data_IF_646561098779
#
_entry.id   IF_646561098779
#
_cell.length_a   1.000
_cell.length_b   1.000
_cell.length_c   1.000
_cell.angle_alpha   90.00
_cell.angle_beta   90.00
_cell.angle_gamma   90.00
#
_symmetry.space_group_name_H-M   'P 1'
#
loop_
_entity.id
_entity.type
_entity.pdbx_description
1 polymer ?
#
# COMPACT_ATOMS: atom_id res chain seq x y z
N UNK A 1 4.41 -33.25 5.01
CA UNK A 1 3.52 -32.59 5.99
C UNK A 1 4.68 -31.27 6.43
N UNK A 2 3.80 -30.01 6.60
CA UNK A 2 4.01 -28.78 6.69
C UNK A 2 4.71 -29.33 8.16
N UNK A 3 5.64 -28.08 8.57
CA UNK A 3 6.11 -28.70 10.18
C UNK A 3 5.70 -26.70 10.39
N UNK A 4 5.28 -26.93 12.47
CA UNK A 4 4.83 -25.72 12.80
C UNK A 4 6.28 -25.09 12.61
N UNK A 5 6.36 -23.77 12.16
CA UNK A 5 7.80 -23.04 12.13
C UNK A 5 7.85 -22.21 13.50
N UNK A 6 8.96 -22.35 14.21
CA UNK A 6 9.46 -21.20 15.40
C UNK A 6 8.92 -19.96 14.94
N UNK A 7 9.56 -18.81 15.99
CA UNK A 7 9.37 -17.25 15.65
C UNK A 7 10.08 -16.99 14.84
N UNK A 8 11.45 -17.37 14.36
CA UNK A 8 12.68 -17.12 13.73
C UNK A 8 12.03 -17.71 12.34
N UNK A 9 11.90 -18.52 12.03
CA UNK A 9 11.55 -19.44 10.73
C UNK A 9 10.33 -18.67 10.27
N UNK A 10 9.40 -18.22 10.89
CA UNK A 10 7.95 -17.57 10.79
C UNK A 10 8.53 -16.57 9.93
N UNK A 11 9.13 -15.30 11.01
CA UNK A 11 9.81 -14.60 10.35
C UNK A 11 10.11 -14.18 9.18
N UNK A 12 11.46 -14.97 8.86
CA UNK A 12 12.04 -15.56 7.90
C UNK A 12 11.54 -15.40 6.66
N UNK A 13 10.34 -16.22 7.01
CA UNK A 13 9.60 -17.03 6.14
C UNK A 13 8.18 -15.72 5.21
N UNK A 14 7.92 -15.02 5.89
CA UNK A 14 7.19 -13.70 6.34
C UNK A 14 8.14 -13.07 5.19
N UNK A 15 9.35 -12.29 5.38
CA UNK A 15 10.04 -11.66 5.04
C UNK A 15 11.04 -11.72 3.65
N UNK A 16 10.62 -13.38 3.14
CA UNK A 16 11.14 -14.15 1.92
C UNK A 16 10.01 -14.13 1.04
N UNK A 17 8.71 -13.39 1.16
CA UNK A 17 7.74 -13.16 0.48
C UNK A 17 7.84 -11.71 0.07
N UNK A 18 8.42 -10.63 0.43
CA UNK A 18 8.80 -9.57 -0.47
C UNK A 18 9.65 -9.81 -1.27
N UNK A 19 10.28 -10.74 -1.01
CA UNK A 19 11.79 -10.70 -2.20
C UNK A 19 11.03 -11.61 -3.18
N UNK A 20 10.10 -12.36 -3.01
CA UNK A 20 9.63 -13.19 -4.09
C UNK A 20 8.42 -12.47 -4.95
N UNK A 21 7.60 -11.85 -4.21
CA UNK A 21 5.98 -11.52 -4.62
C UNK A 21 5.53 -9.62 -4.28
N UNK A 22 6.61 -8.76 -4.17
CA UNK A 22 6.59 -7.63 -3.86
C UNK A 22 6.79 -6.56 -5.11
N UNK A 23 5.96 -5.81 -4.94
CA UNK A 23 5.45 -4.84 -6.13
C UNK A 23 6.35 -4.22 -6.76
N UNK A 24 7.91 -3.91 -5.89
CA UNK A 24 8.97 -3.46 -6.29
C UNK A 24 9.48 -3.85 -7.76
N UNK A 25 9.19 -4.63 -7.91
CA UNK A 25 10.34 -5.61 -9.27
C UNK A 25 9.10 -6.00 -10.62
N UNK A 26 7.82 -5.42 -9.93
CA UNK A 26 6.97 -4.83 -11.56
C UNK A 26 7.41 -4.00 -12.19
N UNK A 27 7.12 -4.70 -13.84
CA UNK A 27 7.89 -3.24 -14.69
C UNK A 27 7.34 -2.13 -14.42
N UNK A 28 6.68 -1.64 -14.00
CA UNK A 28 5.51 -0.64 -14.06
C UNK A 28 6.92 0.62 -13.54
N UNK A 29 6.68 -0.30 -11.99
CA UNK A 29 7.48 0.07 -10.73
C UNK A 29 9.04 0.51 -11.02
N UNK A 30 9.87 -0.30 -12.08
CA UNK A 30 11.36 -0.21 -11.92
C UNK A 30 10.85 0.72 -12.96
N UNK A 31 10.23 0.83 -14.34
CA UNK A 31 9.90 2.33 -15.05
C UNK A 31 9.80 3.86 -14.53
N UNK A 32 8.48 3.64 -13.55
CA UNK A 32 8.43 4.88 -12.77
C UNK A 32 9.70 5.48 -12.02
N UNK A 33 10.35 3.98 -11.67
CA UNK A 33 11.40 4.53 -10.60
C UNK A 33 12.80 5.33 -11.50
N UNK A 34 13.08 4.38 -12.52
CA UNK A 34 14.03 4.71 -13.64
C UNK A 34 13.81 5.81 -14.19
N UNK A 35 12.69 6.60 -14.46
CA UNK A 35 12.76 7.76 -15.68
C UNK A 35 12.47 7.35 -16.79
N UNK A 36 12.20 6.32 -17.06
CA UNK A 36 11.53 5.87 -18.22
C UNK A 36 9.61 6.14 -18.27
N UNK A 37 9.24 6.30 -17.22
CA UNK A 37 7.90 6.66 -17.64
C UNK A 37 7.13 8.37 -17.78
N UNK A 38 6.51 8.54 -19.11
CA UNK A 38 6.14 9.53 -19.58
C UNK A 38 4.84 10.55 -18.13
N UNK A 39 5.34 12.04 -18.19
CA UNK A 39 4.52 12.64 -17.80
C UNK A 39 2.90 11.93 -17.34
N UNK A 40 2.33 11.59 -18.66
CA UNK A 40 1.34 10.88 -18.75
C UNK A 40 0.85 9.46 -17.93
N UNK A 41 2.07 8.82 -17.48
CA UNK A 41 1.47 7.92 -16.91
C UNK A 41 2.40 7.75 -15.54
N UNK A 42 2.74 9.18 -15.27
CA UNK A 42 2.80 9.54 -13.82
C UNK A 42 1.56 9.92 -13.42
N UNK A 43 1.31 10.85 -14.04
CA UNK A 43 -0.54 11.44 -13.56
C UNK A 43 -1.32 9.84 -13.43
N UNK A 44 -1.33 9.00 -14.27
CA UNK A 44 -2.15 7.69 -14.50
C UNK A 44 -2.06 6.56 -13.05
N UNK A 45 -0.28 7.14 -12.57
CA UNK A 45 -0.17 6.38 -11.43
C UNK A 45 -0.52 6.81 -10.61
N UNK A 46 -0.85 8.45 -10.45
CA UNK A 46 -0.85 9.30 -8.78
C UNK A 46 -2.48 9.08 -8.68
N UNK A 47 -3.29 9.17 -9.68
CA UNK A 47 -4.72 9.31 -9.73
C UNK A 47 -5.26 7.67 -9.19
N UNK A 48 -4.90 6.43 -9.92
CA UNK A 48 -4.77 5.14 -9.53
C UNK A 48 -5.17 5.04 -7.77
N UNK A 49 -3.23 5.26 -7.69
CA UNK A 49 -2.89 4.82 -6.18
C UNK A 49 -3.17 5.25 -5.70
N UNK A 50 -4.44 6.59 -5.90
CA UNK A 50 -5.25 7.55 -4.45
C UNK A 50 -6.39 6.19 -4.19
N UNK A 51 -6.74 5.56 -5.06
CA UNK A 51 -8.18 4.51 -4.52
C UNK A 51 -7.82 3.73 -3.46
N UNK A 52 -6.65 3.52 -3.28
CA UNK A 52 -5.65 2.65 -2.04
C UNK A 52 -5.83 3.74 -1.52
N UNK A 53 -4.77 4.61 -1.25
CA UNK A 53 -4.59 5.78 -0.41
C UNK A 53 -5.59 6.10 0.55
N UNK A 54 -6.81 6.33 -0.08
CA UNK A 54 -8.17 6.81 0.66
C UNK A 54 -8.80 5.61 1.27
N UNK A 55 -8.53 4.55 0.74
CA UNK A 55 -9.17 3.33 1.36
C UNK A 55 -8.51 2.60 2.60
N UNK A 56 -7.03 3.49 3.08
CA UNK A 56 -6.12 2.68 4.26
C UNK A 56 -7.04 3.23 5.60
N UNK A 57 -7.65 4.11 5.90
CA UNK A 57 -8.22 4.42 6.68
C UNK A 57 -9.76 3.78 7.10
N UNK A 58 -10.59 3.05 5.93
CA UNK A 58 -11.78 2.15 5.86
C UNK A 58 -11.18 0.95 6.58
N UNK A 59 -10.24 0.13 5.38
CA UNK A 59 -9.99 -0.92 5.85
C UNK A 59 -9.48 -1.28 7.37
N UNK A 60 -7.96 -0.30 8.25
CA UNK A 60 -7.93 0.23 9.37
C UNK A 60 -9.20 -0.07 10.78
N UNK A 61 -10.43 0.43 10.35
CA UNK A 61 -11.25 1.02 10.92
C UNK A 61 -12.33 -0.54 10.67
N UNK A 62 -12.45 -1.37 9.93
CA UNK A 62 -12.85 -2.76 9.73
C UNK A 62 -12.22 -3.69 10.85
N UNK A 63 -10.87 -3.16 10.37
CA UNK A 63 -9.89 -4.30 11.54
C UNK A 63 -10.38 -3.95 13.09
N UNK A 64 -10.46 -2.58 13.21
CA UNK A 64 -10.60 -1.85 14.70
C UNK A 64 -11.58 -2.81 15.47
N UNK A 65 -12.69 -2.77 13.99
CA UNK A 65 -14.24 -3.03 15.03
C UNK A 65 -14.10 -4.62 15.47
N UNK A 66 -13.12 -5.47 15.00
CA UNK A 66 -12.19 -6.97 15.67
C UNK A 66 -11.46 -7.31 16.71
N UNK A 67 -10.85 -6.01 16.96
CA UNK A 67 -10.33 -5.90 18.24
C UNK A 67 -10.69 -5.98 19.70
N UNK A 68 -10.62 -6.91 20.26
CA UNK A 68 -11.12 -6.67 21.63
C UNK A 68 -9.81 -6.15 22.74
N UNK A 69 -8.71 -6.29 22.48
CA UNK A 69 -7.25 -5.19 23.11
C UNK A 69 -7.26 -3.89 22.60
N UNK A 70 -7.60 -3.16 24.09
CA UNK A 70 -7.67 -1.60 23.98
C UNK A 70 -6.11 -1.16 23.86
N UNK A 71 -4.85 -1.93 23.39
CA UNK A 71 -3.20 -1.83 23.43
C UNK A 71 -3.70 -1.80 22.08
N UNK A 72 -4.31 -3.26 21.34
CA UNK A 72 -4.17 -3.06 19.78
C UNK A 72 -4.74 -1.89 19.27
N UNK A 73 -6.42 -1.62 19.94
CA UNK A 73 -7.06 -0.42 19.33
C UNK A 73 -6.46 0.42 18.79
N UNK A 74 -5.52 1.19 20.17
CA UNK A 74 -4.72 2.42 20.49
C UNK A 74 -3.39 2.43 19.26
N UNK A 75 -2.66 1.44 19.28
CA UNK A 75 -2.06 1.60 18.05
C UNK A 75 -2.21 1.34 16.74
N UNK A 76 -3.25 0.69 16.40
CA UNK A 76 -3.81 0.64 15.46
C UNK A 76 -4.76 1.70 14.78
N UNK A 77 -5.17 2.50 15.93
CA UNK A 77 -5.90 4.12 15.16
C UNK A 77 -5.31 4.93 15.11
N UNK A 78 -3.77 5.16 15.31
CA UNK A 78 -2.90 5.61 14.51
C UNK A 78 -2.31 6.23 13.32
N UNK A 79 -2.60 4.85 12.71
CA UNK A 79 -2.97 4.20 11.68
C UNK A 79 -3.40 4.94 10.47
N UNK A 80 -4.61 5.35 10.99
CA UNK A 80 -5.60 5.92 10.91
C UNK A 80 -5.74 7.55 10.58
N UNK A 81 -5.22 8.22 11.74
CA UNK A 81 -4.90 9.18 12.17
C UNK A 81 -3.51 9.52 11.24
N UNK A 82 -2.83 8.64 11.25
CA UNK A 82 -1.51 8.88 9.94
C UNK A 82 -1.81 9.01 8.49
N UNK A 83 -3.25 8.75 8.11
CA UNK A 83 -4.01 8.95 6.89
C UNK A 83 -4.58 9.85 6.47
N UNK A 84 -6.13 9.85 7.45
CA UNK A 84 -6.85 11.07 7.45
C UNK A 84 -6.41 12.51 8.14
N UNK A 85 -5.46 12.15 9.05
CA UNK A 85 -4.54 13.56 9.93
C UNK A 85 -5.56 14.00 10.90
N UNK A 86 -5.90 15.04 11.44
CA UNK A 86 -6.20 16.02 12.37
C UNK A 86 -5.42 16.62 13.54
N UNK A 87 -6.19 17.59 14.25
CA UNK A 87 -6.06 18.38 15.10
C UNK A 87 -4.81 19.33 14.50
N UNK A 88 -4.66 20.10 13.06
CA UNK A 88 -4.43 20.28 12.23
C UNK A 88 -2.97 19.93 11.89
N UNK A 89 -3.26 18.77 12.02
CA UNK A 89 -1.53 18.00 11.41
C UNK A 89 -2.11 17.39 10.21
N UNK A 90 -1.51 17.22 8.97
CA UNK A 90 -1.51 16.86 7.56
C UNK A 90 -1.41 15.41 7.46
N UNK A 91 -2.85 14.44 7.06
CA UNK A 91 -2.64 13.30 6.44
C UNK A 91 -2.05 12.64 6.02
N UNK A 92 -1.98 11.67 5.05
CA UNK A 92 -1.09 10.91 4.45
C UNK A 92 -1.79 10.87 3.06
N UNK A 93 -3.56 11.08 3.21
CA UNK A 93 -4.36 11.68 1.99
C UNK A 93 -4.34 12.73 1.45
N UNK A 94 -3.97 13.57 2.03
CA UNK A 94 -3.91 15.32 1.59
C UNK A 94 -2.47 15.15 1.41
N UNK A 95 -1.25 14.90 1.75
CA UNK A 95 -0.15 14.82 1.25
C UNK A 95 0.43 13.86 -0.06
N UNK A 96 -0.43 12.82 -0.49
CA UNK A 96 -1.17 12.35 -1.75
C UNK A 96 -1.89 13.34 -2.57
N UNK A 97 -2.42 14.38 -2.32
CA UNK A 97 -3.42 15.62 -2.97
C UNK A 97 -2.84 16.44 -3.49
N UNK A 98 -1.53 16.52 -2.66
CA UNK A 98 -0.46 17.44 -2.84
C UNK A 98 0.68 17.24 -4.20
N UNK A 99 1.02 15.62 -3.71
CA UNK A 99 1.45 14.90 -5.15
C UNK A 99 0.78 15.29 -6.68
N UNK A 100 -0.60 14.76 -6.22
CA UNK A 100 -1.62 15.20 -7.48
C UNK A 100 -1.46 16.24 -8.15
N UNK A 101 -1.76 17.93 -7.67
CA UNK A 101 -0.82 18.81 -7.46
C UNK A 101 0.15 18.89 -8.35
N UNK A 102 1.11 18.76 -7.19
CA UNK A 102 2.67 18.89 -8.37
C UNK A 102 2.42 18.03 -9.56
N UNK A 103 2.12 17.13 -10.46
CA UNK A 103 2.31 16.36 -11.22
C UNK A 103 0.92 17.26 -12.55
N UNK A 104 0.37 18.10 -12.23
CA UNK A 104 -1.06 19.00 -12.76
C UNK A 104 -1.59 18.38 -12.74
N UNK A 105 -2.75 17.21 -11.65
CA UNK A 105 -3.78 16.94 -12.13
C UNK A 105 -4.80 17.62 -10.67
N UNK A 106 -5.81 17.62 -11.09
CA UNK A 106 -6.62 18.55 -10.26
C UNK A 106 -7.55 17.49 -9.73
N UNK A 107 -7.31 18.07 -7.83
CA UNK A 107 -7.30 17.51 -6.78
C UNK A 107 -8.53 17.37 -6.59
N UNK A 108 -9.59 17.49 -6.84
CA UNK A 108 -11.14 17.34 -6.98
C UNK A 108 -11.45 16.11 -7.65
N UNK A 109 -10.90 16.02 -8.86
CA UNK A 109 -10.76 15.25 -9.88
C UNK A 109 -10.32 14.00 -9.23
N UNK A 110 -8.79 13.91 -8.98
CA UNK A 110 -8.25 12.87 -8.31
C UNK A 110 -9.28 12.01 -6.87
N UNK A 111 -10.02 12.67 -5.84
CA UNK A 111 -10.28 12.86 -4.84
C UNK A 111 -11.87 11.72 -5.39
N UNK A 112 -12.28 12.15 -6.50
CA UNK A 112 -13.44 11.69 -6.97
C UNK A 112 -13.21 9.77 -7.83
N UNK A 113 -11.85 10.27 -8.00
CA UNK A 113 -11.54 8.36 -8.14
C UNK A 113 -12.19 8.27 -9.94
N UNK A 114 -13.34 9.26 -10.32
CA UNK A 114 -13.71 9.32 -11.59
C UNK A 114 -13.10 8.42 -12.95
N UNK A 115 -12.07 9.03 -12.90
CA UNK A 115 -11.23 8.65 -14.15
C UNK A 115 -10.23 7.49 -13.77
N UNK A 116 -10.21 6.84 -12.26
CA UNK A 116 -9.37 5.17 -11.92
C UNK A 116 -9.96 4.56 -13.06
N UNK A 117 -8.74 3.44 -12.87
CA UNK A 117 -8.84 2.13 -13.67
C UNK A 117 -10.25 1.47 -12.70
N UNK A 118 -10.92 0.67 -13.52
CA UNK A 118 -11.82 -0.30 -12.37
C UNK A 118 -10.91 -1.44 -12.08
N UNK A 119 -9.77 -2.11 -12.32
CA UNK A 119 -8.90 -2.56 -11.63
C UNK A 119 -8.25 -2.11 -10.61
N UNK A 120 -8.20 -1.02 -10.80
CA UNK A 120 -7.59 -0.54 -9.16
C UNK A 120 -8.75 -0.13 -7.62
N UNK A 121 -9.92 0.26 -8.63
CA UNK A 121 -10.53 0.36 -7.68
C UNK A 121 -11.36 -1.22 -7.21
N UNK A 122 -11.05 -2.24 -8.18
CA UNK A 122 -11.72 -3.35 -7.82
C UNK A 122 -10.86 -4.03 -6.60
N UNK A 123 -9.25 -4.07 -7.06
CA UNK A 123 -8.39 -4.57 -6.42
C UNK A 123 -7.97 -3.88 -4.67
N UNK A 124 -8.54 -2.28 -4.55
CA UNK A 124 -8.72 -1.91 -3.66
C UNK A 124 -9.99 -2.42 -2.78
N UNK A 125 -10.84 -2.58 -3.11
CA UNK A 125 -12.29 -2.87 -2.51
C UNK A 125 -11.99 -4.58 -1.71
N UNK A 126 -11.26 -5.17 -2.81
CA UNK A 126 -10.84 -6.39 -2.77
C UNK A 126 -10.45 -6.53 -1.05
N UNK A 127 -9.27 -5.35 -0.98
CA UNK A 127 -8.58 -5.64 0.24
C UNK A 127 -9.36 -4.95 1.87
N UNK A 128 -10.35 -4.25 1.02
CA UNK A 128 -10.77 -3.71 2.55
C UNK A 128 -12.31 -4.69 2.55
N UNK A 129 -12.76 -5.63 1.53
CA UNK A 129 -13.50 -6.88 1.93
C UNK A 129 -12.56 -8.03 2.98
N UNK A 130 -11.45 -8.10 2.20
CA UNK A 130 -10.67 -9.16 2.91
C UNK A 130 -10.10 -8.83 4.38
N UNK A 131 -9.42 -7.28 4.63
CA UNK A 131 -9.65 -7.23 6.23
C UNK A 131 -11.06 -7.23 7.22
N UNK A 132 -12.21 -6.57 6.37
CA UNK A 132 -13.24 -6.76 7.18
C UNK A 132 -13.73 -8.08 7.53
N UNK A 133 -13.68 -9.18 6.30
CA UNK A 133 -14.68 -10.41 6.35
C UNK A 133 -13.15 -11.11 6.94
N UNK A 134 -12.02 -11.62 6.90
CA UNK A 134 -11.15 -12.22 7.52
C UNK A 134 -10.58 -12.28 8.96
N UNK A 135 -10.89 -13.08 9.93
CA UNK A 135 -10.22 -13.23 11.11
C UNK A 135 -9.23 -11.87 11.56
N UNK A 136 -8.99 -11.25 12.48
CA UNK A 136 -8.24 -10.20 13.12
C UNK A 136 -6.72 -10.68 12.46
N UNK A 137 -6.07 -11.60 12.79
CA UNK A 137 -4.86 -12.44 12.87
C UNK A 137 -4.49 -12.47 10.83
N UNK A 138 -5.59 -12.71 10.05
CA UNK A 138 -5.48 -12.25 8.51
C UNK A 138 -5.06 -10.81 8.45
N UNK A 139 -5.91 -10.21 8.89
CA UNK A 139 -5.94 -8.78 8.84
C UNK A 139 -5.11 -8.07 9.09
N UNK A 140 -4.51 -8.47 10.25
CA UNK A 140 -3.04 -7.81 10.85
C UNK A 140 -2.09 -8.18 9.62
N UNK A 141 -2.24 -9.73 9.96
CA UNK A 141 -0.59 -10.33 8.71
C UNK A 141 -0.69 -9.77 6.91
N UNK A 142 -2.04 -9.27 6.58
CA UNK A 142 -2.12 -8.59 5.23
C UNK A 142 -1.47 -6.74 5.31
N UNK A 143 -1.25 -6.68 6.22
CA UNK A 143 -0.46 -5.06 6.75
C UNK A 143 1.04 -5.18 6.62
N UNK A 144 1.38 -6.78 6.88
CA UNK A 144 3.00 -6.43 6.88
C UNK A 144 4.00 -6.72 5.17
N UNK A 145 3.64 -5.86 4.50
CA UNK A 145 4.02 -4.88 3.40
C UNK A 145 4.62 -4.26 4.08
N UNK A 146 4.57 -3.57 4.58
CA UNK A 146 5.37 -2.11 5.57
C UNK A 146 6.46 -2.97 6.03
N UNK A 147 7.03 -4.39 6.11
CA UNK A 147 8.30 -4.58 5.78
C UNK A 147 8.97 -4.46 4.83
N UNK A 148 8.39 -3.84 3.92
CA UNK A 148 9.09 -4.05 2.65
C UNK A 148 9.03 -2.07 2.48
N UNK A 149 8.26 -1.58 2.66
CA UNK A 149 8.09 -0.01 2.49
C UNK A 149 9.48 1.06 2.90
N UNK A 150 10.28 0.90 4.02
CA UNK A 150 10.75 1.52 4.04
C UNK A 150 11.47 1.78 2.40
N UNK A 151 12.18 0.56 2.11
CA UNK A 151 13.44 0.58 0.85
C UNK A 151 12.52 0.63 -0.24
N UNK A 152 11.51 0.68 -0.77
CA UNK A 152 10.50 1.48 -1.55
C UNK A 152 10.61 2.79 -1.91
N UNK A 153 10.09 3.25 -0.39
CA UNK A 153 10.14 4.73 -0.18
C UNK A 153 11.29 5.67 -0.93
N UNK A 154 12.50 4.22 -0.03
CA UNK A 154 13.62 5.55 -0.48
C UNK A 154 13.89 5.53 -2.05
N UNK A 155 13.98 4.24 -2.58
CA UNK A 155 14.55 4.20 -4.04
C UNK A 155 13.25 5.33 -4.77
N UNK A 156 12.12 5.35 -4.40
CA UNK A 156 11.00 6.61 -5.20
C UNK A 156 10.94 7.75 -5.26
N UNK A 157 11.90 8.27 -3.63
CA UNK A 157 11.89 9.38 -3.69
C UNK A 157 13.50 9.61 -4.83
N UNK A 158 14.51 9.29 -4.61
CA UNK A 158 15.54 8.99 -4.91
C UNK A 158 15.50 9.08 -6.76
N UNK A 159 14.43 8.05 -7.47
CA UNK A 159 14.26 7.96 -8.68
C UNK A 159 13.63 9.37 -9.05
N UNK A 160 12.24 9.41 -8.09
CA UNK A 160 11.82 10.93 -8.75
C UNK A 160 12.61 12.30 -8.67
N UNK A 161 13.10 12.40 -7.49
CA UNK A 161 13.80 13.34 -7.35
C UNK A 161 14.83 13.78 -8.40
N UNK A 162 15.76 12.09 -9.14
CA UNK A 162 16.94 12.24 -10.13
C UNK A 162 15.84 12.52 -11.53
N UNK A 163 14.58 12.34 -11.91
CA UNK A 163 14.48 11.91 -13.43
C UNK A 163 13.11 13.04 -13.24
N UNK A 164 12.08 13.47 -12.64
CA UNK A 164 10.90 14.26 -12.86
C UNK A 164 11.15 15.57 -12.23
N UNK A 165 11.28 16.89 -12.52
CA UNK A 165 10.89 17.84 -12.49
C UNK A 165 10.06 18.34 -11.51
N UNK A 166 8.98 17.65 -11.42
CA UNK A 166 7.93 17.79 -10.43
C UNK A 166 8.11 17.35 -8.61
N UNK A 167 9.24 16.61 -8.87
CA UNK A 167 9.58 15.90 -7.55
C UNK A 167 10.39 17.29 -6.94
N UNK A 168 9.87 17.44 -5.69
CA UNK A 168 10.03 18.29 -4.51
C UNK A 168 10.02 17.87 -3.61
N UNK A 169 10.25 18.90 -2.18
CA UNK A 169 9.76 18.45 -0.70
C UNK A 169 7.98 18.37 -0.37
N UNK A 170 7.68 19.29 -1.47
CA UNK A 170 6.19 19.34 -1.40
C UNK A 170 5.17 17.88 -1.89
N UNK A 171 5.81 17.65 -3.01
CA UNK A 171 5.17 16.72 -3.89
C UNK A 171 5.72 15.32 -2.94
N UNK A 172 6.89 15.28 -2.21
CA UNK A 172 7.23 14.06 -1.97
C UNK A 172 6.82 13.83 -0.32
N UNK A 173 6.08 15.01 0.24
CA UNK A 173 6.02 14.60 2.00
C UNK A 173 5.70 13.31 1.88
N UNK A 174 4.32 12.72 1.15
CA UNK A 174 3.73 11.63 1.59
C UNK A 174 5.08 10.41 1.82
N UNK A 175 5.68 10.47 0.92
CA UNK A 175 7.01 9.19 0.96
C UNK A 175 7.85 9.57 2.04
N UNK A 176 8.02 10.85 2.61
CA UNK A 176 9.08 11.12 3.25
C UNK A 176 8.47 10.79 4.70
N UNK A 177 7.20 11.35 5.04
CA UNK A 177 6.74 10.97 6.33
C UNK A 177 6.43 9.37 6.33
N UNK A 178 6.10 8.64 5.28
CA UNK A 178 5.96 7.04 5.81
C UNK A 178 7.24 6.42 6.55
N UNK A 179 8.80 6.96 5.71
CA UNK A 179 10.05 6.61 6.42
C UNK A 179 9.86 6.61 7.79
N UNK A 180 9.32 7.61 8.21
CA UNK A 180 9.21 7.58 10.10
C UNK A 180 8.22 6.60 10.64
N UNK A 181 7.28 6.73 9.88
CA UNK A 181 5.74 5.53 10.16
C UNK A 181 5.91 4.58 10.35
N UNK A 182 6.48 3.64 8.50
CA UNK A 182 6.59 2.44 8.79
C UNK A 182 7.20 1.76 9.76
N UNK A 183 8.31 1.74 10.72
CA UNK A 183 9.74 1.56 10.89
C UNK A 183 8.41 0.97 12.12
N UNK A 184 7.77 2.14 12.68
CA UNK A 184 6.76 1.42 14.04
C UNK A 184 5.36 0.22 14.06
N UNK A 185 4.91 0.95 12.79
CA UNK A 185 3.82 0.11 12.33
C UNK A 185 4.65 -1.47 12.04
N UNK A 186 5.61 -1.80 11.22
CA UNK A 186 6.18 -2.67 11.26
C UNK A 186 6.42 -3.57 12.39
N UNK A 187 7.09 -2.99 13.62
CA UNK A 187 7.57 -3.42 14.66
C UNK A 187 6.30 -4.10 15.51
N UNK A 188 5.84 -3.24 15.70
CA UNK A 188 4.35 -3.83 16.26
C UNK A 188 3.40 -4.82 15.87
N UNK A 189 3.04 -4.46 14.44
CA UNK A 189 2.51 -5.40 13.40
C UNK A 189 2.62 -6.70 13.75
N UNK A 190 4.39 -6.92 13.20
CA UNK A 190 4.80 -8.43 12.98
C UNK A 190 4.83 -8.97 14.62
N UNK A 191 5.40 -8.26 15.51
CA UNK A 191 5.60 -8.91 16.76
C UNK A 191 4.42 -9.65 17.08
N UNK A 192 2.99 -8.46 16.92
CA UNK A 192 1.45 -9.65 17.20
C UNK A 192 1.31 -10.45 16.46
N UNK A 193 1.30 -10.30 15.19
CA UNK A 193 1.38 -11.89 14.26
C UNK A 193 2.00 -12.95 14.89
N UNK A 194 3.57 -12.58 15.01
CA UNK A 194 4.40 -14.11 15.65
C UNK A 194 3.62 -14.60 16.87
N UNK A 195 3.55 -13.42 17.51
CA UNK A 195 2.64 -14.43 19.23
C UNK A 195 1.57 -15.02 19.11
N UNK A 196 0.63 -14.50 18.04
CA UNK A 196 -0.53 -15.18 17.69
C UNK A 196 -0.85 -16.09 16.90
N UNK A 197 0.20 -16.06 16.07
CA UNK A 197 0.32 -17.61 14.74
C UNK A 197 0.47 -18.45 15.06
N UNK A 198 0.28 -19.47 16.52
CA UNK A 198 0.73 -20.09 17.17
C UNK A 198 0.28 -21.74 17.14
N UNK A 199 -0.48 -22.10 15.44
CA UNK A 199 -0.77 -23.06 15.01
C UNK A 199 -0.70 -22.92 13.71
N UNK A 200 -0.24 -24.57 12.98
CA UNK A 200 0.47 -24.30 11.61
C UNK A 200 -0.68 -23.75 10.76
N UNK A 201 -2.25 -24.17 11.25
CA UNK A 201 -2.83 -23.48 10.12
C UNK A 201 -2.92 -21.98 10.29
N UNK A 202 -2.95 -21.29 11.54
CA UNK A 202 -2.70 -19.78 11.65
C UNK A 202 -1.52 -19.70 11.08
N UNK A 203 -0.39 -19.99 10.60
CA UNK A 203 1.15 -19.74 9.94
C UNK A 203 1.03 -19.96 8.45
N UNK A 204 -0.08 -20.60 8.30
CA UNK A 204 -0.61 -21.10 6.72
C UNK A 204 -1.70 -19.27 6.42
N UNK A 205 -2.38 -19.12 6.96
CA UNK A 205 -3.55 -17.89 7.09
C UNK A 205 -2.11 -16.86 6.90
N UNK A 206 -1.41 -16.03 7.68
CA UNK A 206 -0.84 -15.01 8.07
C UNK A 206 0.17 -15.31 6.73
N UNK A 207 0.66 -16.24 6.09
CA UNK A 207 1.55 -16.23 4.91
C UNK A 207 0.60 -15.84 3.75
N UNK A 208 -0.67 -16.91 3.48
CA UNK A 208 -1.66 -16.62 2.59
C UNK A 208 -2.34 -15.10 2.56
N UNK A 209 -2.15 -14.40 3.82
CA UNK A 209 -2.66 -12.90 3.74
C UNK A 209 -1.63 -12.08 3.18
N UNK A 210 -0.48 -12.36 3.85
CA UNK A 210 0.23 -11.34 3.20
C UNK A 210 0.56 -11.85 1.38
N UNK A 211 1.02 -12.81 1.04
CA UNK A 211 0.44 -13.28 -0.34
C UNK A 211 -0.54 -12.39 -1.03
N UNK A 212 -2.09 -12.51 -0.45
CA UNK A 212 -3.01 -11.82 -1.00
C UNK A 212 -2.41 -10.62 -1.11
N UNK A 213 -2.23 -9.58 0.07
CA UNK A 213 -1.93 -8.63 0.09
C UNK A 213 -0.76 -7.83 -1.58
N UNK A 214 0.24 -9.08 -1.47
CA UNK A 214 1.18 -8.63 -2.47
C UNK A 214 0.61 -8.45 -3.80
N UNK A 215 -0.89 -9.18 -3.79
CA UNK A 215 -1.40 -9.72 -4.97
C UNK A 215 -2.02 -8.49 -5.62
N UNK A 216 -2.60 -7.95 -4.32
CA UNK A 216 -3.52 -6.42 -4.19
C UNK A 216 -2.49 -5.65 -5.02
N UNK A 217 -1.40 -5.64 -4.41
CA UNK A 217 -0.59 -4.33 -5.05
C UNK A 217 0.03 -4.42 -6.38
N UNK A 218 0.24 -5.87 -6.83
CA UNK A 218 0.68 -6.36 -7.98
C UNK A 218 -0.39 -6.15 -8.91
N UNK A 219 -1.55 -6.27 -8.81
CA UNK A 219 -2.59 -6.28 -10.09
C UNK A 219 -3.19 -4.75 -10.34
N UNK A 220 -2.75 -3.85 -8.77
CA UNK A 220 -2.65 -2.22 -9.22
C UNK A 220 -2.17 -1.81 -10.46
N UNK A 221 -0.69 -2.24 -10.16
CA UNK A 221 0.56 -2.22 -11.67
C UNK A 221 0.34 -2.84 -12.21
N UNK A 222 -0.36 -4.14 -12.83
CA UNK A 222 -0.45 -4.93 -13.71
C UNK A 222 -1.85 -3.83 -14.88
N UNK A 223 -2.96 -3.29 -14.02
CA UNK A 223 -3.40 -2.72 -14.74
C UNK A 223 -3.06 -0.97 -15.15
N UNK A 224 -2.34 -0.56 -14.48
CA UNK A 224 -1.63 0.40 -15.41
C UNK A 224 -0.96 -0.18 -16.58
N UNK A 225 -0.04 -1.04 -16.51
CA UNK A 225 1.13 -1.43 -17.23
C UNK A 225 0.16 -1.10 -18.69
N UNK A 226 -0.33 -2.46 -18.50
CA UNK A 226 -1.61 -3.01 -19.58
C UNK A 226 -2.34 -1.78 -20.26
N UNK A 227 -3.03 -0.91 -19.37
CA UNK A 227 -3.48 0.35 -19.87
C UNK A 227 -2.56 1.60 -20.31
N UNK A 228 -1.87 1.75 -19.81
CA UNK A 228 -0.57 2.80 -20.43
C UNK A 228 0.62 2.75 -20.93
N UNK A 229 1.29 1.25 -20.99
CA UNK A 229 2.32 0.73 -21.49
C UNK A 229 2.46 -0.24 -22.46
N UNK A 230 1.55 -1.20 -22.23
CA UNK A 230 1.72 -2.60 -23.36
C UNK A 230 0.79 -3.22 -22.65
N UNK A 231 -0.78 -3.28 -23.89
CA UNK A 231 -1.01 -3.21 -25.00
C UNK A 231 -1.70 -1.86 -25.26
N UNK A 232 -1.32 -0.53 -24.38
CA UNK A 232 -1.88 0.31 -24.28
C UNK A 232 -3.54 0.68 -24.29
N UNK A 233 -4.35 -0.28 -23.68
CA UNK A 233 -5.78 0.32 -23.70
C UNK A 233 -5.97 0.33 -22.93
N UNK A 234 -6.76 1.51 -22.96
CA UNK A 234 -7.49 2.37 -21.99
C UNK A 234 -8.60 2.30 -21.91
N UNK A 235 -9.57 1.66 -21.02
CA UNK A 235 -11.22 1.30 -20.31
C UNK A 235 -11.51 2.82 -20.51
N UNK A 236 -13.06 2.36 -21.26
CA UNK A 236 -13.90 3.71 -20.79
C UNK A 236 -13.96 4.12 -20.11
N UNK A 237 -14.07 5.75 -19.63
CA UNK A 237 -14.01 6.50 -18.29
C UNK A 237 -13.17 6.13 -17.57
N UNK A 238 -11.66 5.95 -18.03
CA UNK A 238 -10.28 6.09 -16.96
C UNK A 238 -9.94 7.09 -17.77
N UNK A 239 -8.66 7.95 -16.93
CA UNK A 239 -7.80 8.76 -17.24
C UNK A 239 -7.19 8.35 -18.34
N UNK A 240 -6.96 9.53 -19.60
CA UNK A 240 -6.82 9.13 -20.88
C UNK A 240 -5.54 10.22 -20.80
#
# INVERSE_FOLDING_TARGET
>A
MSKLLNREALEARLRAIGVERYHDKHPFHIMLHGGDATLGQVRAWVLNRYCYQSAIPRKDAALLSKAEDPALRREWRRRIEDHDGGDGVEGGIERWLKLAEGVGLDTDYVASMEGALPISKFATEAYVHFVRDRPLLEGIASSLTELFAPNIHRERIAGLLEHYDFANDTTLAYFRKRLDQAPRDVEFGLSWVLDNATTEERQQAVIAALYFKCDVLWAQLDGLYYAYVAPGFIPPGAYD
#
